data_IF_351450518698
#
_entry.id   IF_351450518698
#
_cell.length_a   1.000
_cell.length_b   1.000
_cell.length_c   1.000
_cell.angle_alpha   90.00
_cell.angle_beta   90.00
_cell.angle_gamma   90.00
#
_symmetry.space_group_name_H-M   'P 1'
#
loop_
_entity.id
_entity.type
_entity.pdbx_description
1 polymer ?
#
# COMPACT_ATOMS: atom_id res chain seq x y z
N UNK A 1 10.53 -29.87 -0.96
CA UNK A 1 10.33 -28.36 -1.44
C UNK A 1 11.04 -27.62 -1.36
N UNK A 2 11.37 -26.74 -1.82
CA UNK A 2 12.75 -25.94 -2.39
C UNK A 2 11.92 -24.73 -2.12
N UNK A 3 12.47 -24.20 -0.83
CA UNK A 3 12.50 -22.55 -0.16
C UNK A 3 13.22 -22.03 -1.36
N UNK A 4 12.32 -21.60 -1.84
CA UNK A 4 13.05 -20.37 -3.13
C UNK A 4 13.36 -19.23 -2.29
N UNK A 5 14.65 -18.98 -2.59
CA UNK A 5 15.04 -17.56 -1.30
C UNK A 5 14.67 -16.40 -1.94
N UNK A 6 14.58 -15.26 -1.33
CA UNK A 6 13.80 -14.16 -0.64
C UNK A 6 14.79 -13.24 -1.77
N UNK A 7 15.63 -13.60 -2.28
CA UNK A 7 16.77 -12.94 -3.35
C UNK A 7 16.13 -12.49 -4.56
N UNK A 8 15.48 -13.41 -5.08
CA UNK A 8 14.52 -13.38 -6.05
C UNK A 8 13.48 -12.51 -6.41
N UNK A 9 12.57 -12.01 -5.70
CA UNK A 9 11.77 -10.98 -5.55
C UNK A 9 12.48 -10.14 -6.34
N UNK A 10 11.75 -10.14 -7.62
CA UNK A 10 11.72 -8.57 -8.37
C UNK A 10 10.83 -8.37 -7.82
N UNK A 11 12.19 -6.67 -7.91
CA UNK A 11 11.62 -5.71 -7.35
C UNK A 11 10.40 -4.79 -8.35
N UNK A 12 9.17 -5.00 -8.56
CA UNK A 12 8.87 -4.55 -9.27
C UNK A 12 8.60 -2.77 -9.36
N UNK A 13 9.10 -2.34 -8.52
CA UNK A 13 8.59 -1.36 -8.10
C UNK A 13 10.39 0.38 -8.50
N UNK A 14 11.48 -0.78 -8.69
CA UNK A 14 12.80 -0.32 -8.87
C UNK A 14 13.20 0.54 -10.12
N UNK A 15 12.35 0.40 -11.28
CA UNK A 15 12.15 0.70 -12.70
C UNK A 15 11.74 2.49 -12.60
N UNK A 16 12.52 3.62 -12.77
CA UNK A 16 12.06 5.26 -13.22
C UNK A 16 10.88 5.32 -13.22
N UNK A 17 10.32 4.70 -14.37
CA UNK A 17 8.82 4.63 -15.23
C UNK A 17 8.09 3.88 -14.32
N UNK A 18 8.19 3.45 -13.77
CA UNK A 18 7.36 2.10 -12.30
C UNK A 18 6.72 3.64 -11.60
N UNK A 19 8.13 4.15 -10.57
CA UNK A 19 7.61 4.92 -9.94
C UNK A 19 7.20 6.17 -10.14
N UNK A 20 7.63 6.58 -11.37
CA UNK A 20 7.26 7.93 -11.91
C UNK A 20 5.93 8.02 -12.38
N UNK A 21 4.97 6.52 -13.06
CA UNK A 21 3.61 6.05 -12.96
C UNK A 21 2.86 5.80 -12.19
N UNK A 22 3.67 5.29 -10.86
CA UNK A 22 2.81 5.40 -9.66
C UNK A 22 2.54 6.59 -8.68
N UNK A 23 3.55 7.39 -8.88
CA UNK A 23 3.76 8.53 -7.88
C UNK A 23 2.40 9.98 -8.85
N UNK A 24 2.26 9.46 -9.99
CA UNK A 24 1.33 10.35 -10.90
C UNK A 24 -0.41 9.46 -11.05
N UNK A 25 -0.47 7.85 -10.70
CA UNK A 25 -1.96 7.44 -11.24
C UNK A 25 -2.31 6.80 -9.76
N UNK A 26 -1.70 6.87 -8.51
CA UNK A 26 -2.61 6.55 -7.62
C UNK A 26 -3.38 7.15 -6.95
N UNK A 27 -4.27 6.88 -6.15
CA UNK A 27 -5.64 8.08 -5.85
C UNK A 27 -5.20 8.17 -4.49
N UNK A 28 -5.50 9.30 -4.04
CA UNK A 28 -5.25 9.73 -2.64
C UNK A 28 -6.84 9.48 -1.62
N UNK A 29 -6.33 8.08 -1.41
CA UNK A 29 -7.52 7.58 -0.39
C UNK A 29 -7.35 7.31 1.08
N UNK A 30 -5.81 7.70 1.40
CA UNK A 30 -5.61 7.17 2.87
C UNK A 30 -5.79 8.19 3.73
N UNK A 31 -6.35 9.34 3.65
CA UNK A 31 -7.06 9.92 4.36
C UNK A 31 -7.90 9.49 5.25
N UNK A 32 -9.04 8.47 4.26
CA UNK A 32 -10.08 8.14 5.02
C UNK A 32 -9.87 6.96 5.70
N UNK A 33 -8.18 6.18 5.44
CA UNK A 33 -8.34 5.24 6.46
C UNK A 33 -7.40 5.39 7.54
N UNK A 34 -6.45 6.72 7.57
CA UNK A 34 -5.96 7.38 8.69
C UNK A 34 -6.59 7.56 9.78
N UNK A 35 -8.08 8.36 9.40
CA UNK A 35 -9.12 8.58 10.35
C UNK A 35 -9.79 7.46 10.98
N UNK A 36 -9.67 6.16 10.12
CA UNK A 36 -10.72 5.10 10.80
C UNK A 36 -9.43 4.61 11.92
N UNK A 37 -8.03 4.88 11.67
CA UNK A 37 -7.06 4.48 12.34
C UNK A 37 -6.79 5.37 13.80
N UNK A 38 -7.01 6.70 13.47
CA UNK A 38 -7.41 7.85 14.54
C UNK A 38 -8.96 7.27 15.43
N UNK A 39 -9.38 7.10 15.06
CA UNK A 39 -10.88 7.10 15.47
C UNK A 39 -10.89 5.22 16.48
N UNK A 40 -10.02 4.68 16.11
CA UNK A 40 -9.56 3.14 16.84
C UNK A 40 -8.78 3.37 18.08
N UNK A 41 -7.95 3.96 17.63
CA UNK A 41 -6.84 4.63 18.50
C UNK A 41 -7.24 5.17 19.57
N UNK A 42 -8.34 6.46 19.32
CA UNK A 42 -9.03 7.21 20.54
C UNK A 42 -8.18 8.44 20.34
N UNK A 43 -7.47 8.42 19.56
CA UNK A 43 -6.70 9.93 19.79
C UNK A 43 -7.31 11.08 19.64
N UNK A 44 -7.09 11.55 20.81
CA UNK A 44 -7.55 12.81 21.08
C UNK A 44 -6.64 13.99 20.36
N UNK A 45 -5.26 13.75 20.35
CA UNK A 45 -3.97 14.61 19.94
C UNK A 45 -3.49 13.75 19.09
N UNK A 46 -2.76 14.55 18.51
CA UNK A 46 -1.09 13.81 17.16
C UNK A 46 -0.32 13.19 18.72
N UNK A 47 -0.42 11.88 18.24
CA UNK A 47 1.13 11.41 18.52
C UNK A 47 2.49 11.85 18.07
N UNK A 48 3.64 11.68 19.08
CA UNK A 48 4.43 12.68 18.17
C UNK A 48 5.31 11.98 17.47
N UNK A 49 5.52 10.51 17.13
CA UNK A 49 6.36 10.02 16.20
C UNK A 49 5.60 9.16 15.10
N UNK A 50 5.81 8.67 13.96
CA UNK A 50 4.68 7.63 13.40
C UNK A 50 5.89 7.02 12.34
N UNK A 51 6.31 5.83 11.70
CA UNK A 51 6.92 5.30 10.80
C UNK A 51 5.82 4.54 9.83
N UNK A 52 5.99 5.19 8.25
CA UNK A 52 5.21 4.31 7.75
C UNK A 52 6.39 3.43 6.35
N UNK A 53 6.58 2.53 6.78
CA UNK A 53 7.61 1.35 6.45
C UNK A 53 6.81 0.41 5.33
N UNK A 54 7.65 0.66 3.48
CA UNK A 54 7.20 0.50 2.40
C UNK A 54 6.64 1.51 1.99
N UNK A 55 6.59 2.93 1.93
CA UNK A 55 5.93 4.31 2.30
C UNK A 55 5.72 4.35 0.19
N UNK A 56 6.77 3.45 -0.46
CA UNK A 56 6.52 4.07 -1.72
C UNK A 56 6.96 5.68 -2.24
N UNK A 57 5.79 6.00 -3.08
CA UNK A 57 6.02 8.07 -3.00
C UNK A 57 5.26 8.71 -2.07
N UNK A 58 4.95 7.96 -0.92
CA UNK A 58 4.95 8.84 -0.01
C UNK A 58 3.55 8.94 -0.01
N UNK A 59 2.64 8.73 -0.29
CA UNK A 59 1.24 9.29 -0.33
C UNK A 59 0.37 8.61 1.33
N UNK A 60 0.52 7.46 1.90
CA UNK A 60 0.61 6.79 2.82
C UNK A 60 1.19 7.80 4.36
N UNK A 61 2.22 8.29 3.74
CA UNK A 61 3.11 8.93 4.36
C UNK A 61 2.96 10.32 4.87
N UNK A 62 2.41 11.28 3.79
CA UNK A 62 1.72 12.14 4.00
C UNK A 62 0.44 12.35 4.44
N UNK A 63 -0.38 11.13 4.24
CA UNK A 63 -1.74 10.96 5.11
C UNK A 63 -1.36 10.97 6.85
N UNK A 64 -0.06 10.29 7.54
CA UNK A 64 0.22 10.02 8.69
C UNK A 64 0.09 12.05 9.54
N UNK A 65 0.39 12.63 8.99
CA UNK A 65 0.51 14.36 9.11
C UNK A 65 -0.95 14.88 10.11
N UNK A 66 -1.96 14.23 9.53
CA UNK A 66 -3.06 14.21 10.37
C UNK A 66 -3.67 13.60 11.86
N UNK A 67 -2.58 12.80 12.02
CA UNK A 67 -1.97 11.93 13.74
C UNK A 67 -1.23 12.34 13.96
N UNK A 68 -0.04 12.44 13.57
CA UNK A 68 0.97 12.40 13.75
C UNK A 68 2.19 13.44 13.61
N UNK A 69 3.04 14.27 14.81
CA UNK A 69 3.79 15.40 14.75
C UNK A 69 4.83 15.28 13.80
N UNK A 70 5.60 14.40 13.55
CA UNK A 70 7.07 13.89 13.02
C UNK A 70 6.44 12.37 12.53
N UNK A 71 6.25 12.21 11.06
CA UNK A 71 7.04 11.32 10.55
C UNK A 71 7.75 10.79 9.62
N UNK A 72 7.99 9.84 9.63
CA UNK A 72 9.27 9.19 8.60
C UNK A 72 8.80 8.22 7.65
N UNK A 73 9.56 7.75 6.53
CA UNK A 73 8.59 7.17 5.87
C UNK A 73 10.05 6.26 5.26
N UNK A 74 9.72 4.98 4.80
CA UNK A 74 11.00 3.90 4.67
C UNK A 74 11.07 3.20 3.64
N UNK A 75 11.39 2.98 2.48
CA UNK A 75 11.19 1.74 1.11
C UNK A 75 12.70 1.35 0.72
N UNK A 76 12.29 0.61 0.49
CA UNK A 76 13.58 -0.09 -0.07
C UNK A 76 14.23 0.20 -1.38
N UNK A 77 13.36 0.53 -2.31
CA UNK A 77 13.00 1.47 -3.48
C UNK A 77 13.68 3.11 -3.39
N UNK A 78 15.15 2.79 -3.49
CA UNK A 78 15.34 4.34 -3.29
C UNK A 78 15.28 5.52 -4.80
N UNK A 79 14.21 4.66 -5.96
CA UNK A 79 13.55 5.14 -7.15
C UNK A 79 12.08 5.97 -6.86
N UNK A 80 11.64 4.83 -6.11
CA UNK A 80 10.29 5.53 -5.26
C UNK A 80 10.30 6.56 -4.76
N UNK A 81 11.22 6.85 -3.96
CA UNK A 81 11.30 8.07 -2.37
C UNK A 81 12.21 9.28 -3.34
N UNK A 82 12.31 8.93 -4.91
CA UNK A 82 12.84 9.90 -5.30
C UNK A 82 11.69 10.66 -6.05
N UNK A 83 10.16 10.05 -6.15
CA UNK A 83 9.06 10.84 -6.08
C UNK A 83 8.50 11.08 -4.86
N UNK A 84 9.24 10.70 -3.91
CA UNK A 84 8.06 11.06 -2.49
C UNK A 84 7.64 12.73 -1.93
N UNK A 85 6.64 12.91 -1.68
CA UNK A 85 6.05 13.84 -1.59
C UNK A 85 6.59 14.36 -0.18
N UNK A 86 7.07 15.21 -0.76
CA UNK A 86 8.37 16.33 0.51
C UNK A 86 7.41 17.84 1.42
N UNK A 87 7.62 17.50 2.74
CA UNK A 87 6.57 18.06 3.37
C UNK A 87 7.97 18.51 4.78
N UNK A 88 7.48 19.39 5.28
CA UNK A 88 8.26 19.89 6.52
C UNK A 88 8.72 19.42 7.74
N UNK A 89 7.67 18.25 8.05
CA UNK A 89 7.75 17.16 8.84
C UNK A 89 7.87 15.87 8.54
N UNK A 90 7.64 15.56 7.62
CA UNK A 90 8.53 14.33 6.74
C UNK A 90 9.86 14.16 6.56
N UNK A 91 10.47 12.56 6.95
CA UNK A 91 11.61 12.49 6.34
C UNK A 91 11.90 10.96 6.09
N UNK A 92 12.73 11.16 4.86
CA UNK A 92 12.50 9.58 3.97
C UNK A 92 13.60 9.02 4.18
N UNK A 93 14.08 7.62 4.45
CA UNK A 93 15.04 6.69 4.15
C UNK A 93 14.98 5.67 3.43
N UNK A 94 15.89 5.40 2.64
CA UNK A 94 16.27 3.71 2.17
C UNK A 94 16.25 2.89 3.44
N UNK A 95 15.52 2.00 3.49
CA UNK A 95 16.16 0.75 4.17
C UNK A 95 14.44 -0.49 3.84
N UNK A 96 15.15 -1.28 4.02
CA UNK A 96 14.56 -2.68 4.10
C UNK A 96 13.33 -2.80 5.26
N UNK A 97 12.28 -3.47 5.58
CA UNK A 97 11.19 -3.78 6.53
C UNK A 97 11.69 -3.93 7.77
N UNK A 98 12.88 -4.98 7.26
CA UNK A 98 13.20 -5.81 8.27
C UNK A 98 14.34 -5.72 9.17
N UNK A 99 14.84 -4.48 8.88
CA UNK A 99 16.13 -3.58 8.88
C UNK A 99 16.01 -2.10 8.94
N UNK A 100 15.74 -1.41 10.05
CA UNK A 100 15.11 0.00 10.16
C UNK A 100 16.66 1.08 10.88
N UNK A 101 16.75 2.02 10.53
CA UNK A 101 17.96 3.08 11.25
C UNK A 101 17.51 3.58 11.89
N UNK A 102 16.39 2.79 12.74
CA UNK A 102 16.25 4.02 13.90
C UNK A 102 16.39 3.12 15.27
N UNK A 103 16.57 3.94 16.29
CA UNK A 103 16.60 3.40 17.60
C UNK A 103 15.98 2.59 18.41
N UNK A 104 15.56 1.82 19.18
CA UNK A 104 14.67 1.16 20.07
C UNK A 104 13.38 2.10 20.72
N UNK A 105 12.57 1.20 20.53
CA UNK A 105 11.10 2.43 21.79
C UNK A 105 10.99 3.93 20.65
N UNK A 106 11.12 3.86 19.47
CA UNK A 106 11.41 5.31 18.91
C UNK A 106 9.89 5.86 18.42
N UNK A 107 8.76 5.37 18.18
CA UNK A 107 7.48 4.92 17.41
C UNK A 107 6.27 5.08 18.47
N UNK A 108 5.43 6.14 18.46
CA UNK A 108 4.10 5.71 18.53
C UNK A 108 2.92 5.25 17.73
N UNK A 109 3.71 4.74 16.60
CA UNK A 109 2.60 4.51 15.66
C UNK A 109 3.74 3.98 13.84
N UNK A 110 3.57 2.78 14.15
CA UNK A 110 4.12 2.41 13.00
C UNK A 110 3.14 1.79 11.84
N UNK A 111 2.95 2.15 10.67
CA UNK A 111 1.98 1.30 9.71
C UNK A 111 3.02 0.78 8.29
N UNK A 112 1.71 0.31 7.59
CA UNK A 112 2.32 -0.45 6.47
C UNK A 112 1.14 -0.68 5.54
N UNK A 113 1.49 -0.07 4.11
CA UNK A 113 -0.01 0.25 3.22
C UNK A 113 0.39 -0.09 1.95
N UNK A 114 -0.19 -1.30 1.68
CA UNK A 114 -0.24 -2.44 0.90
C UNK A 114 1.00 -3.18 0.51
N UNK A 115 2.29 -3.14 1.72
CA UNK A 115 3.20 -3.54 0.96
C UNK A 115 4.05 -4.72 2.22
N UNK A 116 3.22 -5.15 3.17
CA UNK A 116 3.73 -6.40 3.97
C UNK A 116 3.52 -7.71 3.80
N UNK A 117 2.66 -8.12 2.03
CA UNK A 117 3.01 -9.18 1.76
C UNK A 117 4.54 -9.05 0.54
N UNK A 118 5.56 -8.03 0.54
CA UNK A 118 6.52 -8.40 0.20
C UNK A 118 7.82 -8.69 1.50
N UNK A 119 7.02 -8.58 2.57
CA UNK A 119 8.31 -8.39 3.84
C UNK A 119 8.69 -10.14 3.79
N UNK A 120 9.47 -10.28 4.79
CA UNK A 120 9.83 -11.31 5.37
C UNK A 120 8.92 -11.02 6.38
N UNK A 121 7.58 -11.45 6.93
CA UNK A 121 6.55 -10.89 7.86
C UNK A 121 7.25 -11.15 9.27
N UNK A 122 8.09 -12.42 9.11
CA UNK A 122 8.52 -12.64 10.76
C UNK A 122 9.70 -11.97 11.51
N UNK A 123 10.45 -11.19 10.05
CA UNK A 123 11.63 -10.15 10.69
C UNK A 123 11.04 -8.91 10.76
N UNK A 124 10.22 -8.76 10.01
CA UNK A 124 9.65 -7.30 10.11
C UNK A 124 8.72 -7.03 11.05
N UNK A 125 8.01 -8.38 11.97
CA UNK A 125 7.29 -8.06 13.47
C UNK A 125 7.96 -7.67 14.44
N UNK A 126 9.14 -8.41 14.21
CA UNK A 126 10.40 -8.37 15.13
C UNK A 126 11.29 -7.11 15.18
N UNK A 127 11.62 -6.59 14.19
CA UNK A 127 11.74 -5.23 13.95
C UNK A 127 10.90 -4.54 14.37
N UNK A 128 9.14 -3.96 13.82
CA UNK A 128 8.57 -3.34 14.17
C UNK A 128 8.19 -3.43 16.27
N UNK A 129 8.53 -4.51 16.91
CA UNK A 129 8.18 -4.78 18.33
C UNK A 129 9.50 -3.95 18.97
N UNK A 130 10.79 -3.82 18.09
CA UNK A 130 11.83 -3.23 18.75
C UNK A 130 11.82 -1.77 18.30
N UNK A 131 11.41 -1.72 17.59
CA UNK A 131 10.74 0.43 17.14
C UNK A 131 9.65 0.75 18.02
N UNK A 132 8.66 -0.05 18.03
CA UNK A 132 7.39 0.73 18.70
C UNK A 132 7.54 0.71 20.57
N UNK A 133 7.63 2.21 20.96
CA UNK A 133 7.14 2.42 22.33
C UNK A 133 6.24 1.31 22.92
N UNK A 134 6.47 1.26 24.22
CA UNK A 134 5.09 0.03 24.74
C UNK A 134 3.94 0.65 24.74
N UNK A 135 2.80 -0.07 24.62
CA UNK A 135 1.45 -0.01 24.62
C UNK A 135 1.35 0.49 22.82
N UNK A 136 2.59 0.76 22.30
CA UNK A 136 1.91 1.40 21.07
C UNK A 136 1.74 0.68 20.10
N UNK A 137 1.21 0.90 18.69
CA UNK A 137 0.76 0.69 17.62
C UNK A 137 1.00 0.23 16.62
N UNK A 138 1.11 -0.92 16.07
CA UNK A 138 1.28 -0.88 14.30
C UNK A 138 0.09 -1.60 13.66
N UNK A 139 -0.52 -0.37 12.74
CA UNK A 139 -1.49 -0.29 11.82
C UNK A 139 -1.34 -0.80 10.56
N UNK A 140 -1.34 -2.05 10.09
CA UNK A 140 -1.10 -2.64 8.38
C UNK A 140 -2.53 -2.55 7.67
N UNK A 141 -2.32 -2.16 6.68
CA UNK A 141 -3.57 -1.77 5.63
C UNK A 141 -3.17 -2.24 4.79
N UNK A 142 -4.51 -2.38 3.65
CA UNK A 142 -4.48 -1.97 1.96
C UNK A 142 -5.53 -1.25 1.67
N UNK A 143 -5.62 -0.63 0.45
CA UNK A 143 -6.53 -0.27 -0.35
C UNK A 143 -6.46 -1.01 -1.49
N UNK A 144 -7.25 -2.38 -1.88
CA UNK A 144 -7.41 -3.17 -2.91
C UNK A 144 -8.50 -2.82 -3.68
N UNK A 145 -8.16 -2.61 -5.22
CA UNK A 145 -9.19 -2.65 -6.41
C UNK A 145 -10.35 -3.83 -6.36
N UNK A 146 -11.39 -3.17 -6.00
CA UNK A 146 -12.46 -4.71 -6.11
C UNK A 146 -13.85 -4.34 -7.58
N UNK A 147 -12.80 -3.72 -8.40
CA UNK A 147 -13.55 -3.56 -9.72
C UNK A 147 -15.11 -3.05 -9.28
N UNK A 148 -15.94 -2.11 -8.37
CA UNK A 148 -16.68 -1.86 -8.44
C UNK A 148 -17.17 -0.82 -8.68
N UNK A 149 -17.72 -0.60 -9.78
CA UNK A 149 -18.00 0.99 -10.50
C UNK A 149 -19.34 1.28 -10.01
N UNK A 150 -19.67 2.75 -9.66
CA UNK A 150 -21.13 3.07 -9.49
C UNK A 150 -21.73 3.24 -11.02
N UNK A 151 -23.09 2.46 -10.76
CA UNK A 151 -23.83 2.09 -11.76
C UNK A 151 -23.12 1.57 -13.32
N UNK A 152 -22.44 0.66 -13.15
CA UNK A 152 -22.09 -0.23 -14.22
C UNK A 152 -21.28 -1.30 -14.24
N UNK A 153 -22.50 -2.86 -13.97
CA UNK A 153 -21.97 -3.95 -13.35
C UNK A 153 -21.27 -4.84 -14.19
N UNK A 154 -21.11 -4.38 -15.60
CA UNK A 154 -20.20 -5.49 -16.20
C UNK A 154 -19.30 -5.37 -16.15
N UNK A 155 -18.39 -3.91 -15.57
CA UNK A 155 -17.14 -3.21 -15.23
C UNK A 155 -16.17 -4.68 -14.34
N UNK A 156 -17.52 -5.42 -13.49
CA UNK A 156 -16.72 -6.39 -12.64
C UNK A 156 -16.18 -7.82 -13.31
N UNK A 157 -17.30 -7.63 -14.38
CA UNK A 157 -16.71 -8.90 -15.23
C UNK A 157 -16.26 -8.66 -16.32
N UNK A 158 -15.78 -7.52 -16.74
CA UNK A 158 -14.59 -7.31 -17.96
C UNK A 158 -13.55 -7.17 -17.12
N UNK A 159 -13.31 -7.08 -15.80
CA UNK A 159 -12.04 -6.91 -14.95
C UNK A 159 -11.60 -8.11 -14.71
N UNK A 160 -12.46 -8.90 -14.59
CA UNK A 160 -12.41 -10.92 -13.80
C UNK A 160 -12.11 -11.48 -15.43
N UNK A 161 -12.60 -11.17 -16.70
CA UNK A 161 -12.83 -12.06 -17.71
C UNK A 161 -11.81 -11.72 -18.87
N UNK A 162 -10.92 -10.17 -18.78
CA UNK A 162 -10.36 -9.59 -19.66
C UNK A 162 -9.44 -9.45 -19.06
N UNK A 163 -9.37 -8.48 -17.96
CA UNK A 163 -8.22 -7.55 -17.70
C UNK A 163 -7.10 -8.60 -16.87
N UNK A 164 -8.09 -8.99 -15.99
CA UNK A 164 -7.21 -10.32 -15.73
C UNK A 164 -6.24 -11.27 -16.48
N UNK A 165 -7.38 -12.13 -17.05
CA UNK A 165 -6.35 -12.72 -17.88
C UNK A 165 -5.80 -12.23 -18.95
N UNK A 166 -5.01 -10.74 -19.41
CA UNK A 166 -4.30 -10.87 -20.00
C UNK A 166 -3.31 -10.23 -18.97
N UNK A 167 -3.47 -9.55 -17.85
CA UNK A 167 -2.45 -9.32 -16.70
C UNK A 167 -2.76 -10.07 -15.54
N UNK A 168 -2.04 -11.37 -15.69
CA UNK A 168 -2.33 -12.19 -14.34
C UNK A 168 -1.28 -10.96 -13.55
N UNK A 169 -1.81 -11.67 -11.96
CA UNK A 169 -1.70 -11.23 -10.66
C UNK A 169 -0.35 -11.79 -10.47
N UNK A 170 0.92 -11.49 -10.34
CA UNK A 170 2.27 -11.89 -9.57
C UNK A 170 1.94 -12.84 -8.26
N UNK A 171 2.47 -13.63 -7.77
CA UNK A 171 2.45 -14.51 -6.66
C UNK A 171 2.81 -12.66 -5.73
N UNK A 172 1.88 -13.32 -4.72
CA UNK A 172 2.39 -12.75 -3.06
C UNK A 172 2.15 -13.37 -1.97
N UNK A 173 2.58 -12.97 -0.80
CA UNK A 173 2.54 -14.09 0.41
C UNK A 173 1.24 -13.13 1.47
N UNK A 174 0.29 -13.92 0.66
CA UNK A 174 -1.17 -13.99 1.33
C UNK A 174 -0.90 -14.98 2.88
N UNK A 175 -0.53 -15.66 2.62
CA UNK A 175 -0.51 -17.11 3.78
C UNK A 175 -0.49 -16.53 4.95
N UNK A 176 0.40 -15.80 5.68
CA UNK A 176 0.68 -15.13 6.95
C UNK A 176 -0.66 -15.35 7.94
N UNK A 177 -0.36 -15.95 8.99
CA UNK A 177 -1.32 -16.26 9.81
C UNK A 177 -1.31 -14.99 10.91
N UNK A 178 -2.36 -14.17 10.93
CA UNK A 178 -2.05 -13.11 11.98
C UNK A 178 -3.14 -13.34 13.57
N UNK A 179 -2.65 -14.45 14.36
CA UNK A 179 -2.73 -14.82 15.37
C UNK A 179 -1.82 -15.09 16.61
N UNK A 180 -2.17 -15.22 17.75
CA UNK A 180 -1.82 -15.13 18.69
C UNK A 180 -0.24 -16.26 18.64
N UNK A 181 -0.30 -17.09 18.23
CA UNK A 181 1.18 -17.98 18.01
C UNK A 181 2.19 -17.11 17.47
N UNK A 182 1.96 -16.70 16.13
CA UNK A 182 2.66 -15.88 15.36
C UNK A 182 3.54 -14.07 16.12
N UNK A 183 2.26 -13.68 16.88
CA UNK A 183 2.41 -12.91 16.73
C UNK A 183 3.33 -12.51 18.64
N UNK A 184 2.61 -13.12 19.93
CA UNK A 184 3.51 -13.59 20.99
C UNK A 184 4.38 -13.86 21.06
N UNK A 185 5.11 -14.51 20.50
CA UNK A 185 6.41 -14.69 20.86
C UNK A 185 7.39 -13.39 20.45
N UNK A 186 6.87 -12.74 19.28
CA UNK A 186 7.46 -11.09 18.94
C UNK A 186 7.40 -10.19 19.92
N UNK A 187 6.31 -10.29 20.96
CA UNK A 187 5.81 -8.94 22.38
C UNK A 187 4.77 -8.11 21.05
N UNK A 188 3.92 -9.15 20.22
CA UNK A 188 2.48 -8.42 19.73
C UNK A 188 1.68 -9.14 20.24
N UNK A 189 0.21 -8.05 19.89
CA UNK A 189 -1.08 -9.08 19.85
C UNK A 189 -1.97 -8.28 19.29
N UNK A 190 -2.78 -9.17 18.33
CA UNK A 190 -3.55 -8.67 17.20
C UNK A 190 -5.07 -8.41 18.53
N UNK A 191 -5.27 -7.06 17.91
CA UNK A 191 -6.98 -6.64 18.85
C UNK A 191 -7.85 -6.77 17.87
N UNK A 192 -7.83 -6.43 16.72
CA UNK A 192 -9.16 -6.12 15.55
C UNK A 192 -8.23 -6.39 14.05
N UNK A 193 -9.29 -6.32 13.35
CA UNK A 193 -9.63 -6.09 12.04
C UNK A 193 -10.73 -5.38 12.13
N UNK A 194 -10.62 -4.59 11.30
CA UNK A 194 -11.51 -3.85 10.69
C UNK A 194 -11.63 -3.45 8.65
N UNK A 195 -13.41 -3.60 7.87
CA UNK A 195 -12.92 -4.00 7.12
C UNK A 195 -13.99 -2.48 6.64
N UNK A 196 -14.17 -2.05 5.34
CA UNK A 196 -15.09 -0.82 4.54
C UNK A 196 -14.57 -0.42 3.32
N UNK A 197 -15.49 0.47 2.61
CA UNK A 197 -15.12 0.53 1.23
C UNK A 197 -14.66 2.39 1.05
N UNK A 198 -13.23 2.60 0.21
CA UNK A 198 -13.33 3.66 0.04
C UNK A 198 -13.85 4.36 -1.41
N UNK A 199 -14.54 5.11 -1.32
CA UNK A 199 -14.72 5.58 -3.25
C UNK A 199 -13.97 6.58 -3.29
N UNK A 200 -13.61 6.66 -4.29
CA UNK A 200 -13.11 7.55 -5.23
C UNK A 200 -13.40 8.06 -6.98
N UNK A 201 -13.31 9.28 -7.18
CA UNK A 201 -13.81 9.21 -8.39
C UNK A 201 -12.58 9.76 -9.46
N UNK A 202 -12.83 8.96 -10.66
CA UNK A 202 -11.67 9.02 -11.64
C UNK A 202 -12.36 8.94 -13.07
N UNK A 203 -11.41 10.02 -13.86
CA UNK A 203 -12.08 10.00 -15.46
C UNK A 203 -11.23 8.95 -15.86
N UNK A 204 -11.99 8.56 -17.14
CA UNK A 204 -10.95 7.25 -17.65
C UNK A 204 -9.53 6.75 -18.12
N UNK A 205 -9.10 8.23 -18.16
CA UNK A 205 -7.42 8.42 -18.70
C UNK A 205 -6.48 8.46 -16.90
N UNK A 206 -7.46 8.66 -15.68
CA UNK A 206 -6.96 8.25 -14.40
C UNK A 206 -7.34 6.97 -14.45
N UNK A 207 -7.80 6.72 -14.79
CA UNK A 207 -8.68 5.01 -14.60
C UNK A 207 -7.56 3.96 -14.89
N UNK A 208 -7.21 4.70 -16.41
CA UNK A 208 -5.95 3.52 -17.02
C UNK A 208 -4.46 4.05 -16.75
N UNK A 209 -4.15 5.33 -16.07
CA UNK A 209 -3.04 5.66 -15.88
C UNK A 209 -2.97 4.42 -14.09
N UNK A 210 -4.11 4.75 -13.45
CA UNK A 210 -4.04 3.85 -12.35
C UNK A 210 -3.70 2.62 -12.43
N UNK A 211 -4.05 1.81 -13.55
CA UNK A 211 -4.01 0.46 -14.19
C UNK A 211 -2.34 -0.40 -14.08
N UNK A 212 -1.88 1.30 -15.19
CA UNK A 212 -0.56 0.79 -15.45
C UNK A 212 0.14 1.11 -13.73
N UNK A 213 0.09 1.13 -12.61
CA UNK A 213 0.34 1.26 -11.55
C UNK A 213 0.24 0.28 -10.60
N UNK A 214 -0.58 -1.18 -11.24
CA UNK A 214 -0.75 -2.30 -10.62
C UNK A 214 0.09 -2.85 -10.69
N UNK A 215 1.08 -4.09 -9.77
CA UNK A 215 1.78 -5.14 -10.12
C UNK A 215 1.63 -6.04 -11.22
N UNK A 216 0.39 -6.27 -12.00
CA UNK A 216 -0.11 -6.84 -12.90
C UNK A 216 1.06 -6.30 -14.62
N UNK A 217 0.87 -4.79 -14.48
CA UNK A 217 1.18 -4.64 -15.78
C UNK A 217 2.79 -4.23 -15.70
N UNK A 218 2.93 -3.91 -14.29
CA UNK A 218 4.41 -3.37 -14.13
C UNK A 218 4.90 -4.72 -14.43
N UNK A 219 4.67 -6.26 -14.00
CA UNK A 219 5.36 -7.19 -13.99
C UNK A 219 5.21 -7.67 -15.43
N UNK A 220 4.18 -7.53 -16.16
CA UNK A 220 4.75 -7.66 -17.66
C UNK A 220 5.38 -6.76 -18.77
N UNK A 221 5.55 -5.22 -18.05
CA UNK A 221 6.04 -4.33 -18.29
C UNK A 221 8.09 -4.72 -18.42
N UNK A 222 8.16 -5.22 -17.18
CA UNK A 222 9.07 -5.46 -16.77
C UNK A 222 10.26 -6.94 -17.46
N UNK A 223 8.79 -8.10 -17.41
CA UNK A 223 9.20 -8.92 -18.88
C UNK A 223 9.44 -9.00 -20.16
N UNK A 224 9.25 -7.72 -20.63
CA UNK A 224 9.36 -7.27 -21.90
C UNK A 224 7.93 -7.60 -22.90
N UNK A 225 6.97 -8.14 -21.98
CA UNK A 225 5.50 -8.81 -23.20
C UNK A 225 5.08 -7.32 -23.52
N UNK A 226 5.43 -6.23 -23.08
CA UNK A 226 3.94 -5.34 -23.62
C UNK A 226 5.03 -3.64 -22.77
N UNK A 227 4.74 -2.64 -23.41
CA UNK A 227 5.37 -1.55 -23.29
C UNK A 227 4.07 -0.80 -22.35
N UNK A 228 4.26 0.18 -21.54
CA UNK A 228 3.57 1.34 -20.59
C UNK A 228 2.72 1.96 -21.71
N UNK A 229 2.91 2.40 -22.43
CA UNK A 229 2.40 2.83 -23.98
C UNK A 229 1.21 2.25 -25.14
N UNK A 230 1.66 0.71 -24.83
CA UNK A 230 0.84 -0.26 -25.17
C UNK A 230 -0.24 -1.03 -24.36
N UNK A 231 0.59 -0.59 -23.05
CA UNK A 231 -0.66 -0.84 -21.92
C UNK A 231 -2.01 -0.20 -22.05
N UNK A 232 -1.48 1.37 -21.49
CA UNK A 232 -2.29 2.46 -21.50
C UNK A 232 -2.81 2.93 -22.71
N UNK A 233 -2.50 2.59 -24.13
CA UNK A 233 -3.60 2.62 -25.68
C UNK A 233 -4.54 1.77 -25.11
N UNK A 234 -4.61 0.42 -24.82
CA UNK A 234 -5.40 -1.34 -24.67
C UNK A 234 -6.32 -0.86 -23.74
N UNK A 235 -5.82 -0.03 -22.70
CA UNK A 235 -6.73 0.51 -21.36
C UNK A 235 -7.77 1.33 -21.67
N UNK A 236 -7.10 2.31 -22.42
CA UNK A 236 -7.96 3.44 -22.96
C UNK A 236 -9.28 3.03 -24.00
N UNK A 237 -8.83 2.18 -24.53
CA UNK A 237 -9.66 1.48 -25.83
C UNK A 237 -10.73 0.44 -24.67
N UNK A 238 -10.46 -0.42 -23.99
CA UNK A 238 -10.94 -1.32 -23.00
C UNK A 238 -12.29 -0.36 -22.51
N UNK A 239 -11.69 0.63 -21.59
CA UNK A 239 -12.37 1.57 -20.38
C UNK A 239 -13.10 2.13 -21.42
N UNK A 240 -13.53 3.02 -22.50
CA UNK A 240 -14.01 3.00 -23.37
C UNK A 240 -15.74 2.78 -22.89
N UNK A 241 -15.71 1.55 -23.40
CA UNK A 241 -16.79 0.99 -23.02
C UNK A 241 -17.91 1.45 -21.80
N UNK A 242 -16.51 1.99 -20.39
CA UNK A 242 -17.43 2.45 -19.23
C UNK A 242 -17.54 3.49 -18.95
N UNK A 243 -17.44 4.63 -19.91
CA UNK A 243 -17.20 5.93 -20.12
C UNK A 243 -17.68 6.79 -21.04
N UNK A 244 -18.49 7.55 -20.70
CA UNK A 244 -18.84 8.38 -22.04
C UNK A 244 -18.10 9.41 -22.82
N UNK A 245 -16.92 9.96 -22.02
CA UNK A 245 -16.19 10.71 -22.09
C UNK A 245 -15.14 10.72 -20.91
N UNK A 246 -14.35 11.63 -21.37
CA UNK A 246 -12.71 11.81 -20.28
C UNK A 246 -13.62 12.80 -19.31
N UNK A 247 -14.40 13.73 -19.89
CA UNK A 247 -14.59 14.50 -18.71
C UNK A 247 -15.94 14.10 -17.86
N UNK A 248 -16.36 12.67 -18.01
CA UNK A 248 -17.61 12.45 -17.18
C UNK A 248 -16.81 11.22 -16.01
N UNK A 249 -16.38 11.40 -15.06
CA UNK A 249 -15.96 10.78 -14.13
C UNK A 249 -16.59 9.97 -13.35
N UNK A 250 -16.75 8.70 -13.18
CA UNK A 250 -17.41 7.59 -12.24
C UNK A 250 -16.52 7.40 -10.84
N UNK A 251 -17.23 6.95 -10.06
CA UNK A 251 -17.25 6.71 -8.59
C UNK A 251 -16.65 5.21 -9.06
N UNK A 252 -15.48 4.65 -8.26
CA UNK A 252 -14.75 3.28 -8.42
C UNK A 252 -14.95 3.17 -6.80
N UNK A 253 -15.43 2.09 -6.03
CA UNK A 253 -14.88 1.29 -5.02
C UNK A 253 -13.51 0.81 -4.64
N UNK A 254 -12.83 0.62 -3.56
CA UNK A 254 -11.79 0.17 -3.45
C UNK A 254 -12.32 -0.46 -2.09
N UNK A 255 -11.70 -1.77 -1.90
CA UNK A 255 -12.04 -2.22 -0.32
C UNK A 255 -11.08 -2.09 0.16
N UNK A 256 -10.86 -1.62 1.79
CA UNK A 256 -10.15 -1.37 2.40
C UNK A 256 -10.33 -2.59 3.65
N UNK A 257 -9.17 -2.58 4.31
CA UNK A 257 -8.76 -3.79 5.47
C UNK A 257 -8.30 -2.75 6.56
N UNK A 258 -7.59 -2.75 7.77
CA UNK A 258 -6.52 -2.44 8.88
C UNK A 258 -6.92 -3.21 9.89
N UNK A 259 -5.46 -4.03 9.71
CA UNK A 259 -5.40 -4.38 11.11
C UNK A 259 -4.92 -3.83 12.22
N UNK A 260 -5.03 -3.49 13.82
CA UNK A 260 -4.77 -3.13 14.65
C UNK A 260 -4.14 -4.28 15.42
N UNK A 261 -2.73 -3.85 15.56
CA UNK A 261 -1.69 -5.08 16.62
C UNK A 261 -0.93 -3.61 17.77
N UNK A 262 -0.64 -4.40 18.73
CA UNK A 262 -0.22 -3.62 19.85
C UNK A 262 1.08 -3.85 20.37
N UNK A 263 2.07 -3.36 20.65
CA UNK A 263 2.85 -3.49 21.58
C UNK A 263 2.63 -3.64 22.93
N UNK A 264 3.08 -4.96 23.52
CA UNK A 264 2.49 -5.81 24.71
C UNK A 264 3.55 -4.57 26.29
N UNK A 265 3.15 -4.82 26.87
CA UNK A 265 4.20 -4.80 28.06
C UNK A 265 5.02 -5.28 28.37
N UNK A 266 6.03 -4.74 28.69
CA UNK A 266 7.00 -5.84 29.57
C UNK A 266 7.09 -5.99 31.03
#
# INVERSE_FOLDING_TARGET
MHKRKITDVMNYFNSPAAAERYSKGRPHFHSNTIKHIKDYLQLDEKVDSALDVGCGTGLSTEALLQIARNVYGTDISERMLEFAIHKDRIRYLVAAAEQQPFADSTFDLITVSSGVHWFDIDKFLTEANRLLKSKSWLAIYENHFIAEMVGVDEFADWFASVYLKKFPSPPRNNAYAWDAENLRPKNLVFLAEEKFKNSVRLSKSQLALYFTTQSNIIAAVEKGEITYAQAENWLNEQLALFFKDDGSPRTIYYGNWIKYIQRMDH
#
